data_IF_769449665279
#
_entry.id   IF_769449665279
#
_cell.length_a   1.000
_cell.length_b   1.000
_cell.length_c   1.000
_cell.angle_alpha   90.00
_cell.angle_beta   90.00
_cell.angle_gamma   90.00
#
_symmetry.space_group_name_H-M   'P 1'
#
loop_
_entity.id
_entity.type
_entity.pdbx_description
1 polymer ?
#
# COMPACT_ATOMS: atom_id res chain seq x y z
N UNK A 1 -19.72 -2.04 8.81
CA UNK A 1 -18.62 -1.16 8.65
C UNK A 1 -18.99 -0.02 8.67
N UNK A 2 -18.35 0.64 10.27
CA UNK A 2 -18.76 2.29 10.48
C UNK A 2 -18.14 3.19 9.53
N UNK A 3 -18.37 4.22 9.27
CA UNK A 3 -18.24 5.53 7.99
C UNK A 3 -16.69 5.66 8.14
N UNK A 4 -15.99 5.56 9.37
CA UNK A 4 -14.60 5.36 9.86
C UNK A 4 -13.66 4.46 9.02
N UNK A 5 -14.31 2.90 9.23
CA UNK A 5 -13.13 1.85 8.77
C UNK A 5 -13.66 1.58 7.38
N UNK A 6 -14.73 2.05 6.68
CA UNK A 6 -14.53 2.51 5.21
C UNK A 6 -13.77 3.38 4.98
N UNK A 7 -13.35 4.62 5.07
CA UNK A 7 -12.20 5.80 5.11
C UNK A 7 -11.19 5.04 5.49
N UNK A 8 -10.76 4.79 6.40
CA UNK A 8 -9.60 3.55 6.72
C UNK A 8 -9.47 2.27 5.28
N UNK A 9 -10.11 2.11 4.35
CA UNK A 9 -10.19 0.93 3.55
C UNK A 9 -10.20 1.50 2.62
N UNK A 10 -10.55 2.55 2.11
CA UNK A 10 -10.55 3.97 1.23
C UNK A 10 -9.12 4.17 0.73
N UNK A 11 -8.53 4.52 1.98
CA UNK A 11 -7.18 4.58 2.28
C UNK A 11 -6.25 3.70 2.02
N UNK A 12 -6.29 2.96 2.16
CA UNK A 12 -5.57 1.41 2.00
C UNK A 12 -6.03 1.00 0.67
N UNK A 13 -6.73 1.50 -0.02
CA UNK A 13 -6.93 0.47 -1.30
C UNK A 13 -6.41 1.85 -2.60
N UNK A 14 -6.15 3.42 -2.17
CA UNK A 14 -5.34 4.28 -2.70
C UNK A 14 -4.21 4.32 -2.20
N UNK A 15 -3.18 3.73 -1.46
CA UNK A 15 -1.47 3.21 -1.49
C UNK A 15 -1.60 2.55 -1.52
N UNK A 16 -2.20 1.42 -2.14
CA UNK A 16 -2.28 0.32 -2.89
C UNK A 16 -2.30 0.15 -4.05
N UNK A 17 -3.03 1.00 -5.00
CA UNK A 17 -3.21 1.65 -6.12
C UNK A 17 -1.85 2.49 -6.42
N UNK A 18 -1.68 3.52 -5.49
CA UNK A 18 -0.77 4.20 -5.62
C UNK A 18 1.47 3.44 -5.62
N UNK A 19 0.86 2.31 -4.80
CA UNK A 19 2.53 1.55 -4.86
C UNK A 19 2.19 0.65 -6.50
N UNK A 20 1.47 0.32 -6.76
CA UNK A 20 1.28 -0.27 -8.10
C UNK A 20 1.48 0.54 -9.16
N UNK A 21 1.10 1.41 -9.09
CA UNK A 21 1.03 3.11 -10.07
C UNK A 21 3.15 2.72 -10.00
N UNK A 22 4.05 3.06 -9.05
CA UNK A 22 4.96 3.60 -9.22
C UNK A 22 5.88 2.78 -9.53
N UNK A 23 5.55 1.21 -9.46
CA UNK A 23 5.83 -0.41 -9.72
C UNK A 23 5.90 -0.52 -11.06
N UNK A 24 4.74 0.22 -11.79
CA UNK A 24 4.65 0.32 -13.26
C UNK A 24 5.26 1.12 -13.88
N UNK A 25 5.61 2.34 -13.45
CA UNK A 25 6.54 3.34 -14.00
C UNK A 25 8.18 2.43 -13.57
N UNK A 26 8.64 1.86 -12.90
CA UNK A 26 9.66 1.38 -12.77
C UNK A 26 10.10 0.42 -13.13
N UNK A 27 9.33 -0.68 -14.47
CA UNK A 27 8.84 -1.50 -14.82
C UNK A 27 9.07 -0.81 -16.61
N UNK A 28 8.40 -0.03 -16.38
CA UNK A 28 8.47 0.96 -17.76
C UNK A 28 9.60 1.71 -18.13
N UNK A 29 10.41 1.90 -16.98
CA UNK A 29 11.33 3.00 -17.12
C UNK A 29 12.58 2.73 -16.66
N UNK A 30 13.24 1.39 -16.15
CA UNK A 30 14.17 1.12 -15.23
C UNK A 30 15.29 1.58 -15.19
N UNK A 31 15.99 2.38 -16.63
CA UNK A 31 17.04 2.97 -16.78
C UNK A 31 17.18 4.35 -16.64
N UNK A 32 15.83 4.95 -16.92
CA UNK A 32 15.75 6.72 -16.31
C UNK A 32 15.83 7.35 -14.33
N UNK A 33 16.19 6.23 -13.90
CA UNK A 33 16.61 6.71 -12.28
C UNK A 33 17.77 7.00 -11.95
N UNK A 34 18.46 7.48 -10.56
CA UNK A 34 19.59 7.35 -10.67
C UNK A 34 19.40 6.45 -9.18
N UNK A 35 20.59 5.88 -8.58
CA UNK A 35 20.52 5.28 -7.72
C UNK A 35 19.92 5.49 -6.58
N UNK A 36 20.12 7.07 -6.10
CA UNK A 36 19.58 7.64 -5.15
C UNK A 36 18.05 7.77 -5.01
N UNK A 37 17.78 7.85 -6.31
CA UNK A 37 16.27 8.20 -7.05
C UNK A 37 15.92 6.91 -6.54
N UNK A 38 15.84 5.56 -6.93
CA UNK A 38 15.83 4.55 -7.00
C UNK A 38 15.41 3.48 -5.38
N UNK A 39 16.20 4.23 -4.57
CA UNK A 39 16.16 3.94 -3.18
C UNK A 39 15.36 4.90 -1.96
N UNK A 40 15.06 6.16 -2.68
CA UNK A 40 13.94 6.71 -2.71
C UNK A 40 12.61 6.18 -2.43
N UNK A 41 12.10 5.55 -4.14
CA UNK A 41 11.16 5.50 -4.44
C UNK A 41 10.81 4.04 -3.86
N UNK A 42 11.99 3.16 -3.46
CA UNK A 42 11.78 2.16 -2.84
C UNK A 42 11.38 1.85 -1.49
N UNK A 43 11.52 2.94 -0.62
CA UNK A 43 11.39 3.26 0.70
C UNK A 43 10.13 3.85 0.98
N UNK A 44 9.33 4.67 -0.17
CA UNK A 44 8.09 5.17 -1.18
C UNK A 44 6.84 3.91 -0.80
N UNK A 45 7.73 2.96 -1.78
CA UNK A 45 6.82 1.98 -2.31
C UNK A 45 6.71 0.74 -0.93
N UNK A 46 7.90 0.90 -0.21
CA UNK A 46 7.61 -0.18 1.00
C UNK A 46 6.88 0.61 1.89
N UNK A 47 6.60 2.22 2.17
CA UNK A 47 6.03 2.54 3.31
C UNK A 47 4.37 2.71 2.77
N UNK A 48 4.14 2.77 1.56
CA UNK A 48 2.44 2.65 1.12
C UNK A 48 1.78 1.34 1.01
N UNK A 49 2.96 -0.05 0.41
CA UNK A 49 2.66 -1.14 0.67
C UNK A 49 2.28 -1.74 2.10
N UNK A 50 3.53 -1.30 2.77
CA UNK A 50 3.35 -1.81 4.35
C UNK A 50 2.10 -1.15 4.92
N UNK A 51 1.70 0.18 5.19
CA UNK A 51 0.80 0.68 5.76
C UNK A 51 -0.99 0.18 5.09
N UNK A 52 -0.50 -0.24 3.61
CA UNK A 52 -2.01 -1.01 3.49
C UNK A 52 -2.00 -2.54 4.33
N UNK A 53 -0.69 -3.14 4.35
CA UNK A 53 -1.15 -4.31 4.93
C UNK A 53 -0.94 -4.18 6.17
N UNK A 54 -0.72 -3.68 6.98
CA UNK A 54 -1.12 -3.27 8.51
C UNK A 54 -2.46 -3.22 8.46
N UNK A 55 -3.00 -2.49 7.93
CA UNK A 55 -4.63 -1.91 7.99
C UNK A 55 -5.33 -3.52 7.18
N UNK A 56 -4.83 -3.88 6.19
CA UNK A 56 -5.94 -4.79 5.88
C UNK A 56 -6.02 -6.63 6.50
N UNK A 57 -4.46 -6.61 7.43
CA UNK A 57 -4.45 -7.30 8.58
C UNK A 57 -5.18 -7.69 9.80
N UNK A 58 -5.42 -6.25 10.41
CA UNK A 58 -5.91 -5.82 11.47
C UNK A 58 -7.53 -6.20 11.19
N UNK A 59 -7.80 -5.86 9.56
CA UNK A 59 -9.56 -6.13 9.35
C UNK A 59 -9.78 -7.62 9.06
N UNK A 60 -8.55 -8.10 8.47
CA UNK A 60 -8.60 -9.97 8.41
C UNK A 60 -8.82 -10.50 9.97
N UNK A 61 -7.97 -9.68 10.64
CA UNK A 61 -7.92 -10.40 12.00
C UNK A 61 -8.97 -10.09 13.26
N UNK A 62 -9.63 -8.63 12.94
CA UNK A 62 -11.33 -8.81 13.40
C UNK A 62 -12.15 -9.67 12.67
N UNK A 63 -12.60 -9.95 11.67
CA UNK A 63 -13.38 -10.36 11.05
C UNK A 63 -13.24 -12.25 11.52
N UNK A 64 -11.82 -12.20 11.57
CA UNK A 64 -11.77 -14.03 11.88
C UNK A 64 -12.25 -14.17 14.06
N UNK A 65 -12.16 -12.70 14.21
CA UNK A 65 -12.59 -13.08 15.67
C UNK A 65 -13.74 -12.92 15.90
N UNK A 66 -14.68 -11.93 15.04
CA UNK A 66 -16.23 -11.93 14.93
C UNK A 66 -16.85 -13.48 14.54
N UNK A 67 -16.28 -14.14 13.88
CA UNK A 67 -16.69 -15.38 13.40
C UNK A 67 -16.27 -16.57 14.58
N UNK A 68 -15.85 -16.68 15.77
CA UNK A 68 -15.34 -17.55 16.91
C UNK A 68 -16.55 -17.03 17.98
#
# INVERSE_FOLDING_TARGET
>A
MSVAEFNQFKEAAEKTFQAELICSLLEDHPHQLADSELSSIASLIKRLAGDAYVYMSEVIYQQERAEK
#
